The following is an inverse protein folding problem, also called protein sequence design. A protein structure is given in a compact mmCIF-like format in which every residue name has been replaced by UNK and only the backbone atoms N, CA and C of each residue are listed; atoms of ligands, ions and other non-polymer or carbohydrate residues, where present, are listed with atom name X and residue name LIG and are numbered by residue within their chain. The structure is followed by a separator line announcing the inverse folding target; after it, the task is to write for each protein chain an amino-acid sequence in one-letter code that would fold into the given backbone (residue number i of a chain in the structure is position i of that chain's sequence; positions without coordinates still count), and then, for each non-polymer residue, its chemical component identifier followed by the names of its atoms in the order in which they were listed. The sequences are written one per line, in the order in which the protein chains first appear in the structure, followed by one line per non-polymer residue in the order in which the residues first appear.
data_IF_796369907014
#
_entry.id   IF_796369907014
#
_cell.length_a   1.000
_cell.length_b   1.000
_cell.length_c   1.000
_cell.angle_alpha   90.00
_cell.angle_beta   90.00
_cell.angle_gamma   90.00
#
_symmetry.space_group_name_H-M   'P 1'
#
loop_
_entity.id
_entity.type
_entity.pdbx_description
1 polymer ?
#
# COMPACT_ATOMS: atom_id res chain seq x y z
N UNK A 1 -9.38 -6.01 15.63
CA UNK A 1 -10.69 -5.71 15.48
C UNK A 1 -10.17 -4.22 14.19
N UNK A 2 -10.32 -4.75 12.67
CA UNK A 2 -10.16 -3.84 12.11
C UNK A 2 -11.14 -3.73 11.34
N UNK A 3 -12.36 -2.47 11.85
CA UNK A 3 -13.39 -1.74 11.81
C UNK A 3 -13.87 -1.42 10.07
N UNK A 4 -12.43 -0.93 9.61
CA UNK A 4 -12.80 -0.65 8.69
C UNK A 4 -12.37 -1.74 7.26
N UNK A 5 -12.00 -3.31 7.73
CA UNK A 5 -11.80 -4.22 6.84
C UNK A 5 -13.47 -4.76 6.92
N UNK A 6 -13.60 -4.90 7.93
CA UNK A 6 -15.09 -5.32 7.90
C UNK A 6 -16.58 -4.87 7.71
N UNK A 7 -15.94 -3.11 7.06
CA UNK A 7 -17.37 -2.59 6.25
C UNK A 7 -16.75 -2.71 5.19
N UNK A 8 -15.77 -2.69 4.16
CA UNK A 8 -14.94 -2.70 3.01
C UNK A 8 -15.72 -4.11 2.48
N UNK A 9 -15.56 -5.22 3.07
CA UNK A 9 -15.66 -6.54 2.37
C UNK A 9 -17.26 -7.30 3.34
N UNK A 10 -17.92 -6.50 3.97
CA UNK A 10 -18.88 -7.38 4.10
C UNK A 10 -19.66 -8.48 3.45
N UNK A 11 -19.83 -8.10 2.11
CA UNK A 11 -20.67 -8.70 0.98
C UNK A 11 -19.60 -10.46 0.91
N UNK A 12 -18.33 -9.79 0.86
CA UNK A 12 -17.34 -11.17 0.56
C UNK A 12 -17.63 -11.80 2.07
N UNK A 13 -17.92 -11.53 3.19
CA UNK A 13 -18.19 -12.50 4.48
C UNK A 13 -19.34 -13.02 4.52
N UNK A 14 -19.89 -13.01 3.51
CA UNK A 14 -21.30 -14.06 3.54
C UNK A 14 -20.77 -15.72 2.72
N UNK A 15 -19.71 -15.99 1.90
CA UNK A 15 -18.88 -16.89 1.37
C UNK A 15 -17.78 -17.41 1.67
N UNK A 16 -16.76 -16.21 2.63
CA UNK A 16 -15.77 -16.73 3.23
C UNK A 16 -15.34 -15.83 4.27
N UNK A 17 -14.41 -16.24 4.88
CA UNK A 17 -13.62 -15.95 6.45
C UNK A 17 -12.47 -14.68 5.73
N UNK A 18 -13.46 -13.36 6.36
CA UNK A 18 -12.30 -12.83 5.77
C UNK A 18 -11.18 -12.33 7.14
N UNK A 19 -10.19 -12.13 6.81
CA UNK A 19 -9.14 -11.87 7.82
C UNK A 19 -8.39 -10.87 7.25
N UNK A 20 -8.56 -9.70 8.54
CA UNK A 20 -7.30 -8.48 7.98
C UNK A 20 -6.55 -8.93 9.42
N UNK A 21 -5.16 -8.44 9.32
CA UNK A 21 -4.46 -8.15 10.21
C UNK A 21 -3.62 -7.07 10.42
N UNK A 22 -2.91 -6.73 11.67
CA UNK A 22 -1.93 -5.60 11.81
C UNK A 22 -0.58 -6.10 11.65
N UNK A 23 -0.08 -5.56 10.49
CA UNK A 23 1.41 -6.05 10.17
C UNK A 23 2.46 -5.84 11.88
N UNK A 24 3.62 -5.87 11.46
CA UNK A 24 4.33 -5.86 12.46
C UNK A 24 4.83 -4.40 12.55
N UNK A 25 4.79 -4.06 13.92
CA UNK A 25 4.76 -2.23 13.86
C UNK A 25 3.40 -1.26 13.94
N UNK A 26 2.38 -2.34 13.33
CA UNK A 26 1.04 -1.49 13.07
C UNK A 26 0.37 -1.88 13.76
N UNK A 27 -0.74 -1.37 14.41
CA UNK A 27 -1.89 -1.28 15.34
C UNK A 27 -1.84 -2.31 16.30
N UNK A 28 -2.18 -3.14 16.58
CA UNK A 28 -2.33 -3.57 17.94
C UNK A 28 -0.92 -4.78 18.05
N UNK A 29 -0.08 -4.58 16.42
CA UNK A 29 1.19 -5.53 16.40
C UNK A 29 2.46 -4.44 16.90
N UNK A 30 1.94 -2.88 17.38
CA UNK A 30 2.69 -1.87 17.58
C UNK A 30 4.04 -2.27 18.36
N UNK A 31 4.25 -3.45 19.50
CA UNK A 31 4.87 -3.70 20.11
C UNK A 31 6.03 -4.31 19.33
N UNK A 32 5.55 -5.02 18.44
CA UNK A 32 6.59 -6.04 17.39
C UNK A 32 7.64 -4.80 16.09
N UNK A 33 7.30 -3.61 16.73
CA UNK A 33 8.05 -2.71 16.09
C UNK A 33 9.81 -2.67 16.55
N UNK A 34 9.56 -3.00 18.07
CA UNK A 34 11.24 -3.32 18.51
C UNK A 34 11.83 -5.03 18.25
N UNK A 35 12.94 -5.20 18.24
CA UNK A 35 13.53 -4.21 17.63
C UNK A 35 13.23 -3.44 16.03
N UNK A 36 13.55 -2.03 16.07
CA UNK A 36 13.08 -1.40 15.00
C UNK A 36 13.92 -2.21 13.68
N UNK A 37 15.07 -2.33 13.72
CA UNK A 37 15.99 -3.49 12.18
C UNK A 37 14.71 -4.39 12.27
N UNK A 38 13.97 -5.22 12.88
CA UNK A 38 13.06 -6.45 12.63
C UNK A 38 12.01 -5.50 11.27
N UNK A 39 11.62 -4.65 10.80
CA UNK A 39 10.67 -4.13 10.21
C UNK A 39 11.65 -4.03 8.82
N UNK A 40 11.66 -4.98 8.02
CA UNK A 40 11.96 -4.77 6.66
C UNK A 40 10.98 -5.15 5.56
N UNK A 41 11.10 -5.51 4.36
CA UNK A 41 10.65 -5.29 3.26
C UNK A 41 10.49 -7.27 3.00
N UNK A 42 11.91 -7.74 3.57
CA UNK A 42 11.88 -9.30 3.87
C UNK A 42 11.20 -9.83 4.81
N UNK A 43 11.33 -9.37 6.32
CA UNK A 43 10.30 -9.64 7.81
C UNK A 43 8.88 -9.52 7.44
N UNK A 44 8.57 -8.27 6.08
CA UNK A 44 7.32 -8.37 6.18
C UNK A 44 6.56 -9.23 5.47
N UNK A 45 7.56 -9.59 4.06
CA UNK A 45 6.89 -10.93 3.74
C UNK A 45 6.65 -12.15 4.24
N UNK A 46 8.09 -12.28 5.06
CA UNK A 46 8.06 -13.93 5.98
C UNK A 46 6.96 -13.61 6.48
N UNK A 47 6.18 -12.94 7.69
CA UNK A 47 5.28 -12.39 8.37
C UNK A 47 4.42 -13.16 7.74
N UNK A 48 3.57 -12.09 5.95
CA UNK A 48 2.54 -12.72 5.25
C UNK A 48 2.48 -14.20 4.89
N UNK A 49 3.67 -14.64 4.87
CA UNK A 49 3.76 -16.40 4.83
C UNK A 49 3.17 -17.11 5.51
N UNK A 50 4.29 -16.99 7.20
CA UNK A 50 3.67 -17.41 8.23
C UNK A 50 2.15 -17.08 8.65
N UNK A 51 1.87 -16.20 8.15
CA UNK A 51 0.24 -15.85 8.55
C UNK A 51 -0.43 -17.06 7.48
N UNK A 52 -0.30 -16.86 6.50
CA UNK A 52 -0.90 -17.50 5.30
C UNK A 52 -0.56 -19.07 5.85
N UNK A 53 0.84 -19.34 6.17
CA UNK A 53 0.56 -20.85 6.74
C UNK A 53 -0.68 -21.23 7.81
N UNK A 54 -0.38 -20.20 8.99
CA UNK A 54 -1.45 -20.78 10.44
C UNK A 54 -2.42 -20.70 9.88
N UNK A 55 -3.16 -20.05 8.88
CA UNK A 55 -4.46 -19.77 8.20
C UNK A 55 -4.60 -20.89 7.88
N UNK A 56 -4.20 -21.33 6.73
CA UNK A 56 -4.31 -22.59 6.07
C UNK A 56 -4.34 -23.90 7.31
N UNK A 57 -3.96 -23.83 8.30
CA UNK A 57 -3.36 -24.66 9.23
C UNK A 57 -4.86 -24.41 9.96
N UNK A 58 -5.22 -23.45 10.52
CA UNK A 58 -6.42 -23.33 10.94
C UNK A 58 -7.65 -23.63 10.69
N UNK A 59 -8.17 -23.65 9.57
CA UNK A 59 -9.26 -23.17 9.02
C UNK A 59 -9.34 -24.76 8.07
N UNK A 60 -8.43 -25.48 8.02
CA UNK A 60 -7.92 -26.67 7.29
C UNK A 60 -7.94 -27.00 5.88
N UNK A 61 -7.44 -26.06 5.36
CA UNK A 61 -7.71 -25.43 3.51
C UNK A 61 -6.10 -25.37 3.37
N UNK A 62 -6.38 -26.31 1.81
CA UNK A 62 -4.40 -26.13 1.15
C UNK A 62 -4.63 -24.99 0.74
N UNK A 63 -5.42 -23.87 0.95
CA UNK A 63 -4.94 -22.78 0.21
C UNK A 63 -5.76 -21.94 0.31
N UNK A 64 -5.17 -20.19 0.27
CA UNK A 64 -6.36 -19.42 0.77
C UNK A 64 -6.11 -18.20 -0.92
N UNK A 65 -7.27 -17.43 -0.21
CA UNK A 65 -7.06 -16.33 -1.54
C UNK A 65 -6.58 -15.27 -0.71
N UNK A 66 -5.26 -14.85 -1.64
CA UNK A 66 -4.37 -12.94 -0.96
C UNK A 66 -4.47 -12.02 -1.59
N UNK A 67 -5.54 -10.86 -0.65
CA UNK A 67 -5.84 -9.86 -0.80
C UNK A 67 -4.71 -8.38 -0.24
N UNK A 68 -4.75 -7.68 -1.32
CA UNK A 68 -3.56 -6.66 -1.16
C UNK A 68 -4.00 -5.03 -1.45
N UNK A 69 -3.97 -4.09 -0.85
CA UNK A 69 -4.31 -2.91 -1.62
C UNK A 69 -3.14 -2.19 -0.71
N UNK A 70 -2.31 -0.83 -2.19
CA UNK A 70 -1.67 -0.07 -2.11
C UNK A 70 -0.40 -1.16 -1.81
N UNK A 71 0.83 -0.67 -0.51
CA UNK A 71 1.56 -1.47 -0.17
C UNK A 71 1.54 -2.75 0.24
N UNK A 72 0.01 -3.18 0.54
CA UNK A 72 0.24 -4.61 0.63
C UNK A 72 -0.24 -5.64 -0.87
N UNK A 73 0.36 -4.55 -1.75
CA UNK A 73 0.30 -5.10 -3.21
C UNK A 73 1.41 -5.89 -3.48
N UNK A 74 2.65 -4.71 -2.76
CA UNK A 74 4.28 -5.16 -2.85
C UNK A 74 4.24 -7.11 -2.59
N UNK A 75 4.03 -6.87 -1.07
CA UNK A 75 3.98 -8.04 -0.16
C UNK A 75 3.29 -9.11 -0.67
N UNK A 76 1.86 -9.16 -1.32
CA UNK A 76 1.32 -10.00 -1.73
C UNK A 76 1.76 -10.75 -3.00
N UNK A 77 2.34 -9.94 -4.08
CA UNK A 77 3.32 -9.88 -5.36
C UNK A 77 4.44 -10.87 -5.06
N UNK A 78 5.18 -10.24 -3.59
CA UNK A 78 6.16 -11.05 -3.27
C UNK A 78 5.95 -12.51 -2.50
N UNK A 79 4.99 -12.48 -1.84
CA UNK A 79 4.51 -13.57 -1.54
C UNK A 79 4.30 -14.56 -2.34
N UNK A 80 3.11 -14.49 -2.92
CA UNK A 80 2.87 -15.15 -4.09
C UNK A 80 4.04 -15.86 -4.95
N UNK A 81 5.07 -14.80 -5.49
CA UNK A 81 6.26 -15.24 -6.69
C UNK A 81 7.23 -16.66 -5.44
N UNK A 82 7.31 -16.55 -4.04
CA UNK A 82 8.10 -17.42 -3.41
C UNK A 82 7.26 -18.76 -2.82
N UNK A 83 5.83 -18.69 -2.68
CA UNK A 83 4.99 -19.31 -2.72
C UNK A 83 4.00 -19.75 -3.38
N UNK A 84 3.81 -19.52 -4.58
CA UNK A 84 1.98 -19.75 -5.66
C UNK A 84 1.67 -20.43 -4.80
N UNK A 85 2.44 -22.01 -4.58
CA UNK A 85 1.45 -23.19 -3.93
C UNK A 85 0.31 -23.20 -3.17
N UNK A 86 0.35 -21.70 -1.88
CA UNK A 86 0.15 -21.35 -0.80
C UNK A 86 -1.34 -20.88 -1.36
N UNK A 87 -1.57 -20.37 -2.32
CA UNK A 87 -2.63 -19.24 -3.13
C UNK A 87 -3.85 -19.97 -4.41
N UNK A 88 -4.63 -19.53 -4.17
CA UNK A 88 -5.97 -19.87 -5.32
C UNK A 88 -5.67 -18.81 -5.99
N UNK A 89 -5.75 -17.60 -5.70
CA UNK A 89 -5.54 -16.71 -6.69
C UNK A 89 -4.83 -15.02 -5.36
N UNK A 90 -3.82 -14.08 -6.28
CA UNK A 90 -3.54 -13.13 -5.62
C UNK A 90 -4.65 -12.14 -6.62
N UNK A 91 -5.11 -11.11 -5.66
CA UNK A 91 -6.33 -9.90 -6.08
C UNK A 91 -4.94 -8.65 -5.39
N UNK A 92 -4.89 -8.10 -6.13
CA UNK A 92 -4.34 -6.33 -5.84
C UNK A 92 -5.15 -5.01 -6.16
N UNK A 93 -5.33 -4.21 -5.41
CA UNK A 93 -5.96 -2.97 -5.48
C UNK A 93 -4.96 -2.23 -5.02
N UNK A 94 -4.73 -1.48 -6.49
CA UNK A 94 -4.31 -0.03 -6.40
C UNK A 94 -2.42 -0.38 -6.91
N UNK A 95 -2.17 -1.18 -7.34
CA UNK A 95 -1.21 -2.66 -7.57
C UNK A 95 0.38 -1.43 -7.63
N UNK A 96 1.06 -1.25 -6.84
CA UNK A 96 2.85 -0.94 -6.37
C UNK A 96 3.17 -1.76 -7.78
N UNK A 97 4.01 -1.17 -8.84
CA UNK A 97 4.67 -1.52 -9.81
C UNK A 97 5.57 -0.86 -9.63
N UNK A 98 6.10 0.23 -9.90
CA UNK A 98 7.54 0.91 -9.22
C UNK A 98 7.25 1.83 -8.40
N UNK A 99 7.68 1.88 -7.16
CA UNK A 99 7.50 3.09 -6.38
C UNK A 99 8.32 3.87 -6.71
N UNK A 100 9.92 3.75 -7.22
CA UNK A 100 11.18 4.23 -7.17
C UNK A 100 10.74 5.44 -8.65
N UNK A 101 9.50 4.58 -9.54
CA UNK A 101 9.58 5.40 -10.52
C UNK A 101 8.34 5.87 -10.80
N UNK A 102 7.18 5.87 -9.64
CA UNK A 102 6.11 6.37 -9.53
C UNK A 102 6.68 7.49 -8.72
N UNK A 103 7.45 7.84 -7.54
CA UNK A 103 7.82 8.69 -7.19
C UNK A 103 8.48 10.27 -8.01
N UNK A 104 9.32 9.53 -8.94
CA UNK A 104 9.97 10.14 -9.98
C UNK A 104 9.29 10.84 -10.81
N UNK A 105 8.59 10.24 -11.44
CA UNK A 105 6.98 10.99 -12.12
C UNK A 105 6.09 11.82 -11.54
N UNK A 106 5.70 11.72 -9.91
CA UNK A 106 5.33 12.29 -9.22
C UNK A 106 6.37 14.06 -9.06
N UNK A 107 7.36 13.95 -8.78
CA UNK A 107 8.12 14.89 -8.80
C UNK A 107 8.25 15.77 -9.57
N UNK A 108 8.14 15.55 -10.90
CA UNK A 108 8.24 16.25 -11.92
C UNK A 108 6.85 16.65 -12.19
N UNK A 109 6.01 16.22 -11.91
CA UNK A 109 4.76 16.41 -12.31
C UNK A 109 4.44 17.86 -11.50
N UNK A 110 4.82 17.41 -10.19
CA UNK A 110 4.73 18.81 -9.00
C UNK A 110 5.63 20.13 -9.23
N UNK A 111 6.72 19.45 -9.90
CA UNK A 111 7.54 20.68 -10.26
C UNK A 111 6.83 21.43 -11.40
N UNK A 112 6.44 20.98 -12.48
CA UNK A 112 5.54 21.32 -13.63
C UNK A 112 4.33 22.05 -13.11
N UNK A 113 3.57 21.58 -12.08
CA UNK A 113 2.87 22.54 -11.63
C UNK A 113 2.93 23.43 -11.38
N UNK A 114 4.35 23.73 -10.33
CA UNK A 114 4.75 25.11 -9.68
C UNK A 114 4.75 26.04 -10.59
N UNK A 115 5.82 25.66 -11.45
CA UNK A 115 6.11 26.50 -12.90
C UNK A 115 4.83 27.30 -13.86
N UNK A 116 4.11 26.15 -13.86
CA UNK A 116 3.02 26.49 -14.68
C UNK A 116 1.69 27.73 -14.25
N UNK A 117 1.42 27.48 -13.05
CA UNK A 117 1.13 28.07 -11.79
C UNK A 117 2.06 29.20 -11.50
N UNK A 118 2.85 29.67 -11.39
CA UNK A 118 4.11 30.09 -11.18
C UNK A 118 4.21 30.48 -9.34
N UNK A 119 3.84 29.22 -8.97
CA UNK A 119 4.30 29.37 -7.21
C UNK A 119 5.80 28.42 -7.23
N UNK A 120 6.47 30.23 -6.98
CA UNK A 120 7.64 30.27 -6.82
C UNK A 120 8.15 29.29 -5.27
N UNK A 121 7.54 29.23 -4.40
CA UNK A 121 7.72 28.61 -3.34
C UNK A 121 7.87 27.46 -3.40
N UNK A 122 6.85 26.38 -4.43
CA UNK A 122 6.70 25.26 -4.53
C UNK A 122 7.88 24.65 -5.30
N UNK A 123 7.98 25.23 -6.20
CA UNK A 123 9.25 25.33 -7.20
C UNK A 123 10.93 24.74 -6.67
N UNK A 124 10.75 26.15 -5.41
CA UNK A 124 12.18 26.46 -5.05
C UNK A 124 12.16 24.71 -3.69
N UNK A 125 11.04 24.63 -3.00
CA UNK A 125 10.89 23.53 -2.06
C UNK A 125 11.44 22.20 -3.04
N UNK A 126 10.86 22.01 -4.09
CA UNK A 126 11.08 21.12 -4.90
C UNK A 126 12.17 21.03 -5.25
N UNK A 127 12.91 21.83 -5.64
CA UNK A 127 14.20 21.43 -6.22
C UNK A 127 15.28 21.76 -5.03
N UNK A 128 14.93 21.97 -3.97
CA UNK A 128 15.60 22.16 -2.54
C UNK A 128 16.52 20.62 -2.19
N UNK A 129 14.80 19.64 -2.52
CA UNK A 129 14.82 18.04 -1.84
C UNK A 129 15.45 17.44 -3.19
N UNK A 130 15.45 18.18 -4.08
CA UNK A 130 16.29 17.12 -5.48
C UNK A 130 15.40 15.60 -6.26
N UNK A 131 15.83 15.21 -6.84
CA UNK A 131 15.16 14.23 -7.43
C UNK A 131 15.37 12.91 -6.43
N UNK A 132 13.90 12.45 -6.33
CA UNK A 132 13.86 10.89 -5.61
C UNK A 132 14.50 9.71 -6.10
N UNK A 133 15.20 8.70 -5.63
CA UNK A 133 14.53 8.28 -3.89
C UNK A 133 15.63 9.17 -3.18
N UNK A 134 14.55 9.29 -2.06
CA UNK A 134 15.18 10.08 -0.58
C UNK A 134 15.95 9.43 0.17
N UNK A 135 17.16 9.36 0.76
CA UNK A 135 18.07 8.03 1.35
C UNK A 135 17.38 8.08 2.81
N UNK A 136 17.59 9.35 3.82
CA UNK A 136 17.37 9.63 5.16
C UNK A 136 16.28 10.13 5.34
N UNK A 137 15.76 10.15 4.88
CA UNK A 137 14.17 10.81 5.65
C UNK A 137 12.87 10.77 4.40
N UNK A 138 12.22 10.29 5.06
CA UNK A 138 10.55 10.28 4.32
C UNK A 138 9.70 11.34 3.96
N UNK A 139 10.33 12.34 4.54
CA UNK A 139 9.94 13.82 4.83
C UNK A 139 9.23 14.49 3.20
N UNK A 140 10.40 14.56 2.16
CA UNK A 140 10.61 15.30 0.99
C UNK A 140 9.25 14.11 0.49
N UNK A 141 9.44 13.07 0.38
CA UNK A 141 7.79 12.46 -0.25
C UNK A 141 6.44 12.31 0.59
N UNK A 142 6.71 12.92 1.53
CA UNK A 142 5.44 13.48 2.41
C UNK A 142 4.64 14.67 1.94
N UNK A 143 5.75 15.77 1.69
CA UNK A 143 5.53 17.02 1.06
C UNK A 143 5.05 16.41 -0.71
N UNK A 144 5.76 15.83 -1.39
CA UNK A 144 5.28 16.00 -2.43
C UNK A 144 4.25 15.31 -2.45
N UNK A 145 3.24 14.70 -2.12
CA UNK A 145 2.60 13.62 -1.59
C UNK A 145 0.92 14.75 -1.24
N UNK A 146 1.44 15.61 -0.77
CA UNK A 146 0.77 16.61 -0.20
C UNK A 146 0.51 17.99 -1.57
N UNK A 147 1.09 17.82 -1.91
CA UNK A 147 0.53 18.62 -3.39
C UNK A 147 0.18 17.72 -4.85
N UNK A 148 -0.39 16.54 -4.48
CA UNK A 148 -0.70 15.86 -5.25
C UNK A 148 -2.23 15.77 -5.75
N UNK A 149 -2.77 16.70 -4.69
CA UNK A 149 -4.58 16.93 -5.19
C UNK A 149 -4.50 17.95 -5.98
N UNK A 150 -3.53 18.84 -6.12
CA UNK A 150 -3.16 20.51 -6.48
C UNK A 150 -3.01 19.77 -8.25
N UNK A 151 -2.38 18.92 -8.35
CA UNK A 151 -2.14 18.57 -9.97
C UNK A 151 -3.43 18.68 -10.55
N UNK A 152 -4.88 18.63 -10.23
CA UNK A 152 -5.71 18.65 -10.64
C UNK A 152 -6.31 17.58 -11.92
N UNK A 153 -7.23 17.05 -11.11
CA UNK A 153 -8.54 15.91 -11.92
C UNK A 153 -7.69 14.85 -10.85
N UNK A 154 -9.10 14.52 -9.74
CA UNK A 154 -8.72 13.66 -8.63
C UNK A 154 -9.16 12.74 -9.56
N UNK A 155 -8.56 10.88 -9.65
CA UNK A 155 -8.75 10.22 -10.32
C UNK A 155 -10.29 10.01 -9.78
N UNK A 156 -11.58 10.21 -10.77
CA UNK A 156 -12.94 9.84 -10.70
C UNK A 156 -12.86 8.40 -11.09
N UNK A 157 -12.74 7.74 -10.09
CA UNK A 157 -13.22 6.12 -10.19
C UNK A 157 -14.58 5.96 -11.63
N UNK A 158 -14.54 5.06 -12.13
CA UNK A 158 -15.94 5.07 -12.55
C UNK A 158 -17.42 5.26 -12.16
N UNK A 159 -18.18 6.23 -13.07
CA UNK A 159 -18.65 6.25 -12.12
C UNK A 159 -20.03 5.40 -11.18
N UNK A 160 -20.03 3.85 -11.61
CA UNK A 160 -20.90 2.77 -10.67
C UNK A 160 -19.77 2.81 -10.04
N UNK A 161 -18.74 3.15 -9.42
CA UNK A 161 -18.15 2.94 -8.08
C UNK A 161 -18.32 3.29 -7.01
N UNK A 162 -18.89 4.74 -7.49
CA UNK A 162 -19.05 5.69 -6.50
C UNK A 162 -21.10 5.52 -5.82
N UNK A 163 -21.39 4.80 -6.91
CA UNK A 163 -23.08 4.51 -6.58
C UNK A 163 -23.15 3.09 -5.23
N UNK A 164 -22.07 2.53 -5.16
CA UNK A 164 -22.28 1.44 -4.26
C UNK A 164 -21.67 1.41 -2.45
N UNK A 165 -21.74 3.12 -2.56
CA UNK A 165 -21.61 3.07 -1.24
C UNK A 165 -22.21 4.08 -0.52
N UNK A 166 -23.40 4.39 -1.11
CA UNK A 166 -24.28 5.13 -0.53
C UNK A 166 -25.69 4.35 -0.07
#
# INVERSE_FOLDING_TARGET
DLPYTRVLFEDLTQDFVVVGWDQRGTGKSYPALYPPTSVTLEQAVADTIELTEYLRQRFDEQKIYLMGESWGTTLGVLAVQRHPDLYYAWIGSGQMVSQRETDRLLFHDVLALAERTGNTAMAEQMLAFGEPPYADTPYPNAVVMSYYEQLGQPYMPPQGYIDRGT
#
